data_IF_270978073895
#
_entry.id   IF_270978073895
#
_cell.length_a   1.000
_cell.length_b   1.000
_cell.length_c   1.000
_cell.angle_alpha   90.00
_cell.angle_beta   90.00
_cell.angle_gamma   90.00
#
_symmetry.space_group_name_H-M   'P 1'
#
loop_
_entity.id
_entity.type
_entity.pdbx_description
1 polymer ?
#
# COMPACT_ATOMS: atom_id res chain seq x y z
N UNK A 1 19.97 -6.47 -19.52
CA UNK A 1 19.66 -5.37 -18.52
C UNK A 1 19.31 -4.39 -18.78
N UNK A 2 17.89 -4.56 -18.38
CA UNK A 2 16.67 -3.31 -18.60
C UNK A 2 17.21 -2.34 -18.09
N UNK A 3 17.73 -1.22 -18.66
CA UNK A 3 18.08 0.24 -17.93
C UNK A 3 16.27 0.64 -18.19
N UNK A 4 16.24 0.94 -16.13
CA UNK A 4 15.14 1.67 -15.95
C UNK A 4 14.86 2.86 -16.60
N UNK A 5 13.70 3.18 -16.71
CA UNK A 5 12.93 3.93 -17.67
C UNK A 5 13.32 5.64 -16.49
N UNK A 6 14.48 6.88 -16.33
CA UNK A 6 14.86 7.33 -15.60
C UNK A 6 14.27 7.30 -14.13
N UNK A 7 15.76 7.75 -13.29
CA UNK A 7 14.88 7.85 -11.51
C UNK A 7 14.55 8.19 -11.10
N UNK A 8 12.88 8.51 -11.73
CA UNK A 8 11.53 9.04 -10.93
C UNK A 8 9.94 8.00 -11.79
N UNK A 9 10.27 7.39 -12.27
CA UNK A 9 9.25 6.62 -12.49
C UNK A 9 8.36 5.82 -12.07
N UNK A 10 8.82 5.83 -10.71
CA UNK A 10 8.03 5.02 -9.48
C UNK A 10 7.25 5.72 -8.90
N UNK A 11 7.23 7.38 -9.35
CA UNK A 11 6.24 8.34 -8.86
C UNK A 11 5.00 8.19 -9.65
N UNK A 12 5.04 7.57 -10.76
CA UNK A 12 3.90 6.93 -11.45
C UNK A 12 2.72 6.09 -11.08
N UNK A 13 3.22 5.43 -9.70
CA UNK A 13 3.03 4.48 -8.95
C UNK A 13 2.43 4.80 -7.55
N UNK A 14 3.40 5.49 -7.03
CA UNK A 14 3.33 6.38 -5.93
C UNK A 14 2.32 7.57 -6.07
N UNK A 15 2.07 8.25 -6.89
CA UNK A 15 1.32 9.63 -7.07
C UNK A 15 -0.50 9.12 -6.78
N UNK A 16 -0.71 7.93 -7.36
CA UNK A 16 -1.88 7.51 -7.04
C UNK A 16 -2.43 7.00 -6.11
N UNK A 17 -1.28 6.07 -5.21
CA UNK A 17 -1.38 5.79 -4.37
C UNK A 17 -1.39 7.00 -3.32
N UNK A 18 -0.96 7.40 -3.09
CA UNK A 18 -0.72 8.46 -2.25
C UNK A 18 -2.01 8.76 -2.21
N UNK A 19 -2.50 9.98 -3.43
CA UNK A 19 -3.46 10.54 -3.57
C UNK A 19 -4.97 9.77 -3.09
N UNK A 20 -4.88 8.69 -3.48
CA UNK A 20 -6.20 7.39 -2.68
C UNK A 20 -6.19 7.32 -1.14
N UNK A 21 -4.77 6.86 -0.81
CA UNK A 21 -4.89 7.26 0.88
C UNK A 21 -4.83 8.10 1.82
N UNK A 22 -4.62 9.07 0.98
CA UNK A 22 -4.73 10.79 1.94
C UNK A 22 -6.21 10.56 1.63
N UNK A 23 -6.52 10.80 0.74
CA UNK A 23 -8.03 11.53 0.50
C UNK A 23 -9.04 10.04 1.50
N UNK A 24 -8.76 8.85 1.10
CA UNK A 24 -9.78 8.12 1.87
C UNK A 24 -9.25 7.12 2.95
N UNK A 25 -8.03 7.90 3.36
CA UNK A 25 -7.34 7.38 4.88
C UNK A 25 -7.73 8.17 5.95
N UNK A 26 -7.52 9.60 5.34
CA UNK A 26 -8.00 10.75 6.90
C UNK A 26 -9.01 10.56 7.31
N UNK A 27 -10.26 10.53 6.65
CA UNK A 27 -11.38 10.36 6.78
C UNK A 27 -11.67 9.36 8.02
N UNK A 28 -11.12 8.28 7.80
CA UNK A 28 -10.98 7.14 8.43
C UNK A 28 -10.03 6.77 9.68
N UNK A 29 -9.59 8.18 9.91
CA UNK A 29 -8.64 8.86 11.40
C UNK A 29 -9.90 8.44 12.75
N UNK A 30 -9.54 7.52 13.61
CA UNK A 30 -10.58 7.82 14.66
C UNK A 30 -11.80 7.59 14.43
N UNK A 31 -12.34 6.94 13.22
CA UNK A 31 -13.64 5.99 12.99
C UNK A 31 -13.24 3.96 13.27
N UNK A 32 -14.08 3.62 13.27
CA UNK A 32 -14.30 2.24 12.86
C UNK A 32 -14.97 2.23 11.68
N UNK A 33 -13.98 1.08 11.31
CA UNK A 33 -13.90 0.63 9.63
C UNK A 33 -14.96 -1.16 9.21
N UNK A 34 -15.76 -0.82 9.03
CA UNK A 34 -16.23 -2.20 8.51
C UNK A 34 -16.52 -2.77 9.99
N UNK A 35 -17.24 -2.76 11.03
CA UNK A 35 -17.40 -3.00 12.13
C UNK A 35 -16.37 -4.29 12.64
N UNK A 36 -15.14 -4.16 12.72
CA UNK A 36 -13.70 -4.85 13.22
C UNK A 36 -13.74 -4.82 14.30
N UNK A 37 -14.13 -3.76 15.24
CA UNK A 37 -13.87 -3.67 16.50
C UNK A 37 -12.48 -2.75 16.61
N UNK A 38 -12.19 -3.15 17.54
CA UNK A 38 -10.41 -2.40 17.36
C UNK A 38 -9.39 -2.18 16.28
N UNK A 39 -9.52 -3.34 15.61
CA UNK A 39 -8.90 -3.44 13.96
C UNK A 39 -9.70 -2.53 13.16
N UNK A 40 -10.75 -2.07 13.23
CA UNK A 40 -11.39 -1.15 12.16
C UNK A 40 -10.77 -0.09 12.23
N UNK A 41 -10.46 0.54 13.87
CA UNK A 41 -9.78 2.04 13.90
C UNK A 41 -8.49 1.79 13.58
N UNK A 42 -7.36 1.06 13.07
CA UNK A 42 -5.92 0.78 12.69
C UNK A 42 -6.48 1.20 11.12
N UNK A 43 -7.31 0.73 10.05
CA UNK A 43 -7.60 1.31 8.62
C UNK A 43 -7.04 2.99 8.51
N UNK A 44 -7.37 3.41 9.10
CA UNK A 44 -7.31 4.97 8.69
C UNK A 44 -5.91 5.37 8.60
N UNK A 45 -5.53 4.76 10.54
CA UNK A 45 -3.79 5.50 10.61
C UNK A 45 -2.72 4.46 9.50
N UNK A 46 -3.23 3.28 9.20
CA UNK A 46 -2.49 2.99 8.33
C UNK A 46 -2.46 3.29 7.10
N UNK A 47 -3.33 3.72 6.21
CA UNK A 47 -4.11 4.12 5.06
C UNK A 47 -3.26 5.39 4.95
N UNK A 48 -3.63 6.42 6.25
CA UNK A 48 -3.05 7.76 5.97
C UNK A 48 -1.60 8.01 6.11
N UNK A 49 -1.22 7.14 7.79
CA UNK A 49 0.67 7.31 7.90
C UNK A 49 1.38 6.54 6.28
N UNK A 50 0.59 5.57 5.85
CA UNK A 50 1.23 4.76 4.88
C UNK A 50 1.63 5.71 3.61
N UNK A 51 0.58 6.45 3.18
CA UNK A 51 0.57 8.11 1.78
C UNK A 51 2.09 8.70 2.54
N UNK A 52 1.34 9.02 3.67
CA UNK A 52 2.24 9.88 4.06
C UNK A 52 4.06 9.44 4.26
N UNK A 53 3.81 8.30 4.48
CA UNK A 53 5.35 7.62 4.17
C UNK A 53 5.57 7.62 2.77
N UNK A 54 4.83 7.15 1.66
CA UNK A 54 5.21 7.02 0.90
C UNK A 54 5.29 8.68 0.12
N UNK A 55 4.99 9.49 0.46
CA UNK A 55 6.20 10.83 0.04
C UNK A 55 6.95 11.07 0.52
N UNK A 56 7.09 10.78 1.91
CA UNK A 56 8.53 11.35 2.56
C UNK A 56 9.63 10.49 2.44
N UNK A 57 9.46 9.04 2.53
CA UNK A 57 10.53 8.34 2.31
C UNK A 57 11.06 8.50 1.30
N UNK A 58 11.00 8.66 -0.45
CA UNK A 58 12.26 8.74 -0.92
C UNK A 58 12.92 9.58 -0.65
N UNK A 59 12.62 10.46 -0.15
CA UNK A 59 13.79 12.31 0.24
C UNK A 59 14.11 11.81 1.61
N UNK A 60 14.17 11.36 2.81
CA UNK A 60 14.41 11.18 3.92
C UNK A 60 15.30 9.89 4.18
N UNK A 61 14.34 8.83 3.91
CA UNK A 61 14.29 7.66 4.67
C UNK A 61 13.48 6.38 3.83
N UNK A 62 14.70 5.53 2.93
CA UNK A 62 14.21 4.36 2.24
C UNK A 62 13.07 3.62 3.00
N UNK A 63 13.50 3.62 4.21
CA UNK A 63 12.68 2.12 5.19
C UNK A 63 11.39 3.10 5.24
N UNK A 64 11.35 4.27 5.11
CA UNK A 64 9.82 4.52 5.78
C UNK A 64 8.92 4.26 4.22
N UNK A 65 9.57 4.58 2.99
CA UNK A 65 8.72 4.06 2.06
C UNK A 65 8.35 2.43 1.76
N UNK A 66 9.59 1.56 2.42
CA UNK A 66 9.03 0.02 2.47
C UNK A 66 8.06 0.16 3.35
N UNK A 67 8.08 0.48 4.80
CA UNK A 67 6.84 0.88 6.11
C UNK A 67 5.52 1.79 5.56
N UNK A 68 5.83 1.99 5.12
CA UNK A 68 4.56 2.53 4.12
C UNK A 68 3.31 1.85 3.10
N UNK A 69 4.38 1.84 2.35
CA UNK A 69 3.76 -0.04 1.16
C UNK A 69 3.34 -0.90 1.93
N UNK A 70 4.35 -1.30 2.84
CA UNK A 70 3.79 -2.52 3.43
C UNK A 70 2.40 -2.37 4.74
N UNK A 71 2.26 -1.06 5.06
CA UNK A 71 1.20 -0.68 5.88
C UNK A 71 -0.02 -0.60 4.55
N UNK A 72 0.14 -0.32 3.84
CA UNK A 72 -1.27 -0.24 2.26
C UNK A 72 -0.98 -1.80 2.11
N UNK A 73 0.12 -2.55 1.95
CA UNK A 73 -0.41 -3.73 1.48
C UNK A 73 -1.15 -4.48 2.51
N UNK A 74 -1.12 -4.06 3.57
CA UNK A 74 -1.68 -5.07 4.75
C UNK A 74 -3.23 -4.58 4.70
N UNK A 75 -4.03 -3.52 4.85
CA UNK A 75 -5.19 -2.80 4.64
C UNK A 75 -6.06 -3.31 3.66
N UNK A 76 -4.93 -3.70 2.41
CA UNK A 76 -5.74 -4.21 1.19
C UNK A 76 -6.01 -5.75 1.25
N UNK A 77 -5.37 -6.43 1.66
CA UNK A 77 -5.26 -7.56 2.21
C UNK A 77 -6.42 -7.51 3.30
N UNK A 78 -6.55 -7.39 4.15
CA UNK A 78 -7.52 -7.19 4.76
C UNK A 78 -9.16 -6.60 3.82
N UNK A 79 -9.07 -5.82 3.65
CA UNK A 79 -10.02 -5.32 2.70
C UNK A 79 -10.66 -6.43 1.63
N UNK A 80 -9.62 -7.62 0.90
CA UNK A 80 -10.09 -8.19 -0.15
C UNK A 80 -10.74 -10.05 0.99
N UNK A 81 -10.41 -9.96 2.60
CA UNK A 81 -10.76 -10.95 3.01
C UNK A 81 -12.25 -10.43 3.32
N UNK A 82 -12.50 -9.42 3.59
CA UNK A 82 -13.55 -8.13 3.87
C UNK A 82 -14.74 -8.64 3.01
N UNK A 83 -14.47 -8.37 1.89
CA UNK A 83 -15.34 -8.71 0.60
C UNK A 83 -15.61 -9.80 -0.20
N UNK A 84 -14.73 -10.59 0.53
CA UNK A 84 -14.65 -12.09 -0.39
C UNK A 84 -15.45 -12.96 0.32
N UNK A 85 -14.76 -12.71 1.85
CA UNK A 85 -15.27 -13.69 2.89
C UNK A 85 -16.96 -13.31 4.14
N UNK A 86 -16.92 -12.11 3.65
CA UNK A 86 -17.02 -11.67 4.94
C UNK A 86 -18.82 -10.60 3.88
N UNK A 87 -18.23 -9.99 3.32
CA UNK A 87 -19.40 -9.39 2.29
C UNK A 87 -20.11 -10.42 1.41
N UNK A 88 -19.31 -11.49 1.16
CA UNK A 88 -20.38 -12.37 -0.33
C UNK A 88 -20.03 -11.80 -1.81
N UNK A 89 -19.08 -10.62 -1.72
CA UNK A 89 -18.86 -10.19 -3.00
C UNK A 89 -18.19 -10.76 -4.07
N UNK A 90 -17.76 -10.43 -5.39
CA UNK A 90 -17.32 -11.19 -5.93
C UNK A 90 -15.44 -10.92 -6.39
N UNK A 91 -14.82 -11.74 -7.08
CA UNK A 91 -13.82 -10.94 -7.82
C UNK A 91 -13.32 -9.63 -8.39
N UNK A 92 -14.75 -9.06 -9.07
CA UNK A 92 -14.60 -7.70 -9.51
C UNK A 92 -14.66 -6.70 -8.71
N UNK A 93 -14.53 -6.82 -7.69
CA UNK A 93 -15.46 -5.88 -6.78
C UNK A 93 -14.01 -5.89 -5.74
N UNK A 94 -12.77 -6.66 -5.93
CA UNK A 94 -11.92 -6.55 -5.54
C UNK A 94 -10.41 -6.29 -6.44
N UNK A 95 -10.68 -5.60 -7.17
CA UNK A 95 -9.67 -5.48 -8.44
C UNK A 95 -8.93 -4.45 -7.88
N UNK A 96 -9.02 -3.18 -7.47
CA UNK A 96 -8.29 -2.50 -7.04
C UNK A 96 -7.06 -2.90 -5.82
N UNK A 97 -8.07 -3.28 -4.84
CA UNK A 97 -7.30 -3.82 -3.91
C UNK A 97 -6.30 -4.87 -4.02
N UNK A 98 -6.39 -5.80 -5.43
CA UNK A 98 -5.40 -6.65 -5.43
C UNK A 98 -4.05 -5.57 -6.26
N UNK A 99 -4.85 -5.05 -7.36
CA UNK A 99 -3.81 -3.87 -8.11
C UNK A 99 -2.87 -3.48 -6.97
N UNK A 100 -3.64 -2.38 -6.24
CA UNK A 100 -2.77 -2.10 -5.01
C UNK A 100 -1.91 -2.39 -3.73
N UNK A 101 -2.27 -3.88 -3.72
CA UNK A 101 -1.50 -5.02 -2.74
C UNK A 101 -0.47 -5.26 -4.00
N UNK A 102 -0.10 -5.39 -5.37
CA UNK A 102 0.48 -5.42 -6.15
C UNK A 102 1.55 -4.86 -6.27
N UNK A 103 1.37 -3.18 -6.53
CA UNK A 103 1.93 -1.71 -6.42
C UNK A 103 2.66 -1.94 -5.43
N UNK A 104 2.00 -1.58 -4.20
CA UNK A 104 2.82 -2.39 -2.66
C UNK A 104 3.69 -2.66 -2.57
N UNK A 105 3.30 -3.39 -2.40
CA UNK A 105 4.56 -4.87 -2.88
C UNK A 105 5.72 -4.48 -3.57
N UNK A 106 5.25 -4.28 -4.73
CA UNK A 106 6.45 -3.76 -5.92
C UNK A 106 7.16 -3.03 -5.21
N UNK A 107 6.70 -1.77 -4.71
CA UNK A 107 7.64 -0.51 -4.36
C UNK A 107 8.72 -0.94 -2.66
N UNK A 108 8.32 -2.27 -1.94
CA UNK A 108 8.58 -2.35 -0.73
C UNK A 108 9.70 -3.31 -1.17
N UNK A 109 9.69 -4.02 -2.26
CA UNK A 109 10.41 -5.44 -2.67
C UNK A 109 11.63 -5.08 -4.37
N UNK A 110 11.08 -3.93 -4.38
CA UNK A 110 12.09 -3.20 -5.46
C UNK A 110 13.48 -3.28 -5.50
N UNK A 111 13.92 -2.92 -4.29
CA UNK A 111 15.46 -2.72 -3.14
C UNK A 111 15.68 -3.63 -2.97
N UNK A 112 14.99 -4.59 -2.15
CA UNK A 112 15.36 -5.51 -1.11
C UNK A 112 16.67 -6.12 -1.93
N UNK A 113 17.47 -6.65 -0.36
CA UNK A 113 18.75 -7.16 -1.25
C UNK A 113 18.45 -9.20 -1.40
N UNK A 114 17.37 -9.56 -1.30
CA UNK A 114 16.72 -10.60 -1.96
C UNK A 114 16.59 -11.08 -3.06
N UNK A 115 16.96 -9.79 -4.07
CA UNK A 115 16.78 -10.08 -5.63
C UNK A 115 18.48 -10.18 -6.08
N UNK A 116 18.87 -9.20 -5.23
CA UNK A 116 20.17 -9.24 -5.55
C UNK A 116 21.43 -10.65 -5.51
N UNK A 117 20.83 -11.83 -4.58
CA UNK A 117 21.60 -12.60 -4.38
C UNK A 117 21.76 -13.77 -5.13
N UNK A 118 21.16 -13.68 -6.33
CA UNK A 118 21.25 -14.61 -7.48
C UNK A 118 22.24 -14.62 -8.59
N UNK A 119 22.59 -13.75 -8.43
CA UNK A 119 23.71 -13.24 -9.81
C UNK A 119 25.39 -13.24 -9.24
N UNK A 120 25.85 -13.90 -8.64
CA UNK A 120 27.23 -14.36 -8.51
C UNK A 120 27.23 -15.77 -8.33
#
# INVERSE_FOLDING_TARGET
MFKYPSNNIEWFLRIPLIGTFLYHGYPKLGVEVANLGFIGYLVGPFEFFGAIFLIIGPFFYKQLEVIGSLMIAIIMIGAIYMHLFKWNDTLKDVEWQILIVGVSLFLSLKDSKFLKVKNE
#
